data_IF_666480177436
#
_entry.id   IF_666480177436
#
_cell.length_a   1.000
_cell.length_b   1.000
_cell.length_c   1.000
_cell.angle_alpha   90.00
_cell.angle_beta   90.00
_cell.angle_gamma   90.00
#
_symmetry.space_group_name_H-M   'P 1'
#
loop_
_entity.id
_entity.type
_entity.pdbx_description
1 polymer ?
#
# COMPACT_ATOMS: atom_id res chain seq x y z
N UNK A 1 18.98 -19.45 -0.55
CA UNK A 1 19.50 -18.01 -1.13
C UNK A 1 18.14 -17.73 -1.59
N UNK A 2 17.71 -18.16 -3.00
CA UNK A 2 16.60 -17.77 -3.75
C UNK A 2 15.53 -16.95 -2.99
N UNK A 3 14.65 -17.51 -1.68
CA UNK A 3 13.33 -17.32 -0.92
C UNK A 3 13.93 -16.60 -0.07
N UNK A 4 15.41 -15.94 0.49
CA UNK A 4 15.36 -14.40 1.01
C UNK A 4 15.47 -13.74 0.25
N UNK A 5 15.86 -13.42 -0.87
CA UNK A 5 15.74 -12.62 -1.98
C UNK A 5 14.56 -12.25 -2.79
N UNK A 6 13.74 -13.38 -2.73
CA UNK A 6 12.47 -13.26 -2.75
C UNK A 6 11.18 -12.86 -1.81
N UNK A 7 11.82 -13.04 -0.64
CA UNK A 7 10.89 -12.20 0.83
C UNK A 7 11.64 -10.77 0.87
N UNK A 8 12.65 -10.39 0.94
CA UNK A 8 13.01 -9.25 0.68
C UNK A 8 12.74 -8.44 -0.54
N UNK A 9 12.24 -8.89 -1.58
CA UNK A 9 11.52 -8.02 -2.99
C UNK A 9 10.34 -8.01 -2.05
N UNK A 10 9.84 -8.85 -1.64
CA UNK A 10 8.02 -9.01 -1.37
C UNK A 10 8.18 -7.96 -0.44
N UNK A 11 9.00 -7.83 0.55
CA UNK A 11 8.57 -6.99 1.29
C UNK A 11 8.56 -5.62 1.13
N UNK A 12 9.87 -4.67 0.23
CA UNK A 12 9.93 -3.70 -0.42
C UNK A 12 8.86 -3.47 -1.66
N UNK A 13 8.65 -4.49 -2.20
CA UNK A 13 7.44 -3.97 -3.17
C UNK A 13 5.78 -3.81 -2.06
N UNK A 14 5.62 -4.53 -1.26
CA UNK A 14 4.60 -4.30 0.01
C UNK A 14 5.04 -2.84 0.53
N UNK A 15 5.88 -2.09 0.68
CA UNK A 15 5.93 -0.86 1.13
C UNK A 15 5.29 -0.22 0.25
N UNK A 16 6.66 0.08 -0.97
CA UNK A 16 6.26 0.81 -2.10
C UNK A 16 4.85 0.95 -2.72
N UNK A 17 4.05 -0.13 -2.42
CA UNK A 17 3.00 -0.43 -2.78
C UNK A 17 1.39 0.20 -1.42
N UNK A 18 2.21 -0.32 -0.43
CA UNK A 18 0.85 0.80 0.75
C UNK A 18 1.23 2.31 0.81
N UNK A 19 2.66 2.60 0.63
CA UNK A 19 3.09 3.66 0.53
C UNK A 19 2.49 5.32 0.05
N UNK A 20 2.54 4.47 -1.98
CA UNK A 20 1.53 4.69 -3.12
C UNK A 20 0.23 5.00 -2.73
N UNK A 21 -0.45 3.89 -1.87
CA UNK A 21 -1.81 3.98 -1.65
C UNK A 21 -2.08 5.07 -0.77
N UNK A 22 -1.01 5.24 0.05
CA UNK A 22 -1.68 6.33 1.41
C UNK A 22 -1.49 7.27 1.03
N UNK A 23 -0.26 7.92 -0.32
CA UNK A 23 -0.17 8.71 -0.68
C UNK A 23 -1.53 9.46 -1.82
N UNK A 24 -1.65 8.11 -2.39
CA UNK A 24 -3.21 8.55 -3.15
C UNK A 24 -4.49 9.08 -2.50
N UNK A 25 -4.12 8.12 -1.08
CA UNK A 25 -5.20 8.69 -0.45
C UNK A 25 -5.54 9.55 -0.17
N UNK A 26 -4.09 10.16 1.02
CA UNK A 26 -4.28 11.43 1.28
C UNK A 26 -4.48 12.63 0.30
N UNK A 27 -4.15 13.01 -1.11
CA UNK A 27 -4.09 13.80 -2.89
C UNK A 27 -5.73 13.40 -2.48
N UNK A 28 -6.32 12.54 -2.59
CA UNK A 28 -7.89 11.63 -2.36
C UNK A 28 -8.45 13.35 -2.10
N UNK A 29 -8.24 12.85 -0.46
CA UNK A 29 -8.73 13.36 0.55
C UNK A 29 -8.73 15.04 0.56
N UNK A 30 -7.60 15.30 0.03
CA UNK A 30 -7.44 17.03 -0.32
C UNK A 30 -8.16 17.55 -1.22
N UNK A 31 -8.95 16.41 -2.16
CA UNK A 31 -9.50 16.96 -3.01
C UNK A 31 -10.96 16.71 -3.20
N UNK A 32 -11.27 15.78 -2.66
CA UNK A 32 -12.59 14.83 -2.27
C UNK A 32 -13.21 16.06 -0.97
N UNK A 33 -12.52 16.22 -0.15
CA UNK A 33 -12.89 17.05 1.09
C UNK A 33 -14.16 18.04 0.68
N UNK A 34 -13.79 18.93 -0.75
CA UNK A 34 -14.53 20.34 -1.01
C UNK A 34 -15.27 21.18 -0.24
N UNK A 35 -14.38 22.24 0.69
CA UNK A 35 -14.33 23.13 1.40
C UNK A 35 -15.34 22.92 2.03
N UNK A 36 -15.15 21.25 3.19
CA UNK A 36 -15.15 21.07 4.35
C UNK A 36 -14.17 20.92 5.36
N UNK A 37 -14.51 21.99 6.42
CA UNK A 37 -13.50 22.30 7.24
C UNK A 37 -13.54 21.21 8.48
N UNK A 38 -12.64 20.69 9.30
CA UNK A 38 -12.06 19.52 9.75
C UNK A 38 -11.30 18.75 8.85
N UNK A 39 -10.83 17.79 9.94
CA UNK A 39 -10.08 16.61 10.08
C UNK A 39 -10.82 15.35 9.00
N UNK A 40 -9.87 14.98 7.75
CA UNK A 40 -10.46 13.92 7.21
C UNK A 40 -9.48 12.84 7.32
N UNK A 41 -10.20 11.52 7.25
CA UNK A 41 -9.43 10.31 7.82
C UNK A 41 -9.62 9.76 6.70
N UNK A 42 -8.12 8.60 5.94
CA UNK A 42 -8.12 8.20 5.33
C UNK A 42 -7.23 7.17 5.21
N UNK A 43 -7.18 6.37 4.24
CA UNK A 43 -6.39 4.80 4.46
C UNK A 43 -6.40 4.10 5.70
N UNK A 44 -7.97 3.86 5.82
CA UNK A 44 -8.28 2.94 7.26
C UNK A 44 -7.78 3.58 8.45
N UNK A 45 -7.92 5.55 8.73
CA UNK A 45 -8.30 5.95 9.63
C UNK A 45 -6.69 6.00 9.91
N UNK A 46 -5.60 5.45 9.29
CA UNK A 46 -4.02 6.10 9.68
C UNK A 46 -3.65 6.65 8.87
N UNK A 47 -4.24 7.77 8.12
CA UNK A 47 -3.78 8.81 7.29
C UNK A 47 -4.73 9.86 7.53
N UNK A 48 -4.43 11.01 7.78
CA UNK A 48 -5.19 12.48 7.97
C UNK A 48 -4.53 13.29 7.32
N UNK A 49 -6.05 14.22 6.98
CA UNK A 49 -5.93 15.53 5.82
C UNK A 49 -6.71 16.64 7.31
N UNK A 50 -6.04 17.60 7.62
CA UNK A 50 -6.84 19.02 8.35
C UNK A 50 -6.44 19.99 7.47
N UNK A 51 -7.77 20.20 7.32
CA UNK A 51 -8.11 21.70 7.38
C UNK A 51 -8.21 22.81 7.87
N UNK A 52 -8.12 23.56 8.39
CA UNK A 52 -8.45 24.91 9.22
C UNK A 52 -8.04 26.44 8.58
N UNK A 53 -8.87 27.08 8.75
CA UNK A 53 -9.35 28.66 8.20
C UNK A 53 -8.62 28.74 9.14
N UNK A 54 -7.15 29.93 8.58
CA UNK A 54 -6.41 30.72 8.91
C UNK A 54 -6.85 32.04 9.49
N UNK A 55 -6.59 32.44 10.22
CA UNK A 55 -6.79 34.16 11.08
C UNK A 55 -6.68 35.10 9.85
N UNK A 56 -6.35 34.94 9.07
CA UNK A 56 -5.33 35.62 7.56
C UNK A 56 -6.26 35.41 6.32
N UNK A 57 -7.30 34.50 6.36
CA UNK A 57 -8.04 34.29 5.38
C UNK A 57 -7.31 33.20 4.50
N UNK A 58 -6.34 32.27 4.48
CA UNK A 58 -5.43 31.13 3.97
C UNK A 58 -5.92 30.49 4.69
N UNK A 59 -6.41 28.94 3.70
CA UNK A 59 -6.63 27.52 4.71
C UNK A 59 -5.31 26.84 5.00
N UNK A 60 -5.50 26.44 5.87
CA UNK A 60 -4.09 25.86 6.44
C UNK A 60 -4.30 24.17 6.58
N UNK A 61 -3.27 23.82 5.59
CA UNK A 61 -3.58 22.15 5.35
C UNK A 61 -2.69 21.56 6.51
N UNK A 62 -2.87 20.43 6.94
CA UNK A 62 -2.20 19.74 8.03
C UNK A 62 -2.52 18.04 7.06
N UNK A 63 -1.06 17.28 7.22
CA UNK A 63 -1.17 15.80 6.50
C UNK A 63 -0.59 15.31 7.98
N UNK A 64 -0.81 13.72 8.13
CA UNK A 64 -0.02 13.06 9.12
C UNK A 64 -0.88 11.58 9.46
N UNK A 65 0.03 11.24 10.02
CA UNK A 65 -0.30 9.50 10.26
C UNK A 65 -1.13 10.03 11.73
N UNK A 66 -2.49 9.27 11.85
CA UNK A 66 -3.57 8.98 12.66
C UNK A 66 -3.10 8.07 13.69
N UNK A 67 -2.92 6.86 13.03
CA UNK A 67 -2.81 5.58 13.51
C UNK A 67 -2.09 4.55 12.26
N UNK A 68 -0.83 4.13 13.43
CA UNK A 68 0.44 3.46 11.97
C UNK A 68 0.11 1.78 11.82
N UNK A 69 -1.41 1.06 12.61
CA UNK A 69 -1.54 0.04 12.78
C UNK A 69 -1.99 -0.42 11.39
N UNK A 70 -3.19 0.31 10.48
CA UNK A 70 -3.56 -0.59 9.74
C UNK A 70 -2.53 -0.29 8.33
N UNK A 71 -1.67 1.02 8.28
CA UNK A 71 -0.20 0.53 7.45
C UNK A 71 0.66 -0.54 7.60
N UNK A 72 0.93 -0.84 8.83
CA UNK A 72 1.64 -1.63 9.35
C UNK A 72 0.67 -3.16 8.85
N UNK A 73 -0.20 -3.58 9.46
CA UNK A 73 -1.15 -4.78 8.68
C UNK A 73 -0.94 -4.79 7.52
N UNK A 74 -0.89 -3.45 6.76
CA UNK A 74 -1.32 -3.55 5.27
C UNK A 74 -0.05 -4.02 4.40
N UNK A 75 0.90 -3.97 4.94
CA UNK A 75 2.14 -4.08 4.35
C UNK A 75 2.52 -5.52 4.50
N UNK A 76 2.28 -6.14 5.72
CA UNK A 76 2.43 -7.80 5.92
C UNK A 76 1.50 -8.66 5.11
N UNK A 77 0.18 -7.65 4.87
CA UNK A 77 -0.42 -8.78 4.05
C UNK A 77 -0.19 -8.56 2.50
N UNK A 78 0.10 -7.52 2.29
CA UNK A 78 0.72 -7.82 1.33
C UNK A 78 1.71 -8.44 0.99
N UNK A 79 2.81 -8.33 1.75
CA UNK A 79 3.99 -9.04 1.48
C UNK A 79 3.88 -10.48 1.59
N UNK A 80 2.86 -11.02 2.39
CA UNK A 80 2.46 -12.44 2.48
C UNK A 80 1.55 -12.80 0.99
N UNK A 81 0.81 -12.10 0.64
CA UNK A 81 0.26 -12.16 -0.85
C UNK A 81 1.24 -12.38 -2.39
N UNK A 82 2.23 -11.25 -1.89
CA UNK A 82 3.31 -11.30 -3.03
C UNK A 82 4.10 -12.55 -3.17
N UNK A 83 4.11 -13.14 -1.87
CA UNK A 83 5.23 -14.55 -1.36
C UNK A 83 4.36 -15.77 -1.99
N UNK A 84 2.69 -15.58 -1.58
CA UNK A 84 1.95 -16.64 -2.12
C UNK A 84 2.02 -16.70 -4.37
N UNK A 85 1.84 -15.52 -4.48
CA UNK A 85 1.56 -15.37 -5.87
C UNK A 85 3.20 -15.82 -6.55
N UNK A 86 4.04 -15.67 -6.13
CA UNK A 86 5.52 -16.22 -6.29
C UNK A 86 5.85 -17.56 -6.15
N UNK A 87 5.48 -17.90 -5.26
CA UNK A 87 5.25 -20.03 -4.96
C UNK A 87 4.09 -20.18 -5.75
N UNK A 88 3.11 -19.90 -6.17
CA UNK A 88 2.04 -20.57 -7.38
C UNK A 88 2.93 -19.89 -8.52
N UNK A 89 3.39 -19.14 -8.41
CA UNK A 89 4.03 -19.04 -10.29
C UNK A 89 5.48 -19.98 -10.39
N UNK A 90 5.73 -20.66 -9.15
CA UNK A 90 7.12 -21.81 -9.13
C UNK A 90 6.14 -23.16 -9.42
N UNK A 91 5.47 -23.26 -9.20
CA UNK A 91 4.46 -24.71 -9.11
C UNK A 91 3.75 -24.34 -10.57
N UNK A 92 3.58 -23.61 -11.06
CA UNK A 92 3.09 -23.39 -12.68
C UNK A 92 3.85 -23.85 -13.67
N UNK A 93 5.44 -22.79 -13.12
CA UNK A 93 6.80 -23.52 -14.07
C UNK A 93 6.93 -24.43 -13.91
N UNK A 94 7.13 -25.02 -12.76
CA UNK A 94 7.78 -26.89 -12.60
C UNK A 94 6.61 -27.40 -13.96
N UNK A 95 5.03 -27.40 -12.99
CA UNK A 95 4.45 -28.09 -14.30
C UNK A 95 4.30 -27.84 -15.62
N UNK A 96 4.97 -26.65 -16.14
CA UNK A 96 5.03 -26.03 -17.22
C UNK A 96 6.03 -27.16 -18.20
N UNK A 97 7.17 -27.27 -17.25
CA UNK A 97 8.40 -27.91 -17.56
C UNK A 97 7.95 -29.46 -17.85
N UNK A 98 7.86 -30.02 -16.79
CA UNK A 98 7.23 -31.14 -16.67
C UNK A 98 6.43 -31.94 -18.22
N UNK A 99 5.36 -31.05 -18.71
CA UNK A 99 4.44 -30.96 -19.84
C UNK A 99 5.40 -30.99 -21.04
N UNK A 100 6.36 -29.94 -21.18
CA UNK A 100 7.24 -29.56 -22.25
C UNK A 100 8.35 -30.89 -22.17
N UNK A 101 8.53 -31.87 -21.03
CA UNK A 101 9.08 -32.80 -21.66
C UNK A 101 8.89 -34.35 -21.82
N UNK A 102 7.57 -34.26 -21.67
CA UNK A 102 6.81 -35.36 -21.63
C UNK A 102 6.29 -35.47 -23.01
N UNK A 103 6.02 -33.68 -24.10
CA UNK A 103 5.96 -34.05 -25.33
C UNK A 103 6.87 -33.72 -26.42
N UNK A 104 8.15 -34.30 -25.99
CA UNK A 104 9.24 -34.26 -26.72
C UNK A 104 9.94 -35.22 -26.77
#
# INVERSE_FOLDING_TARGET
>A
MKWLYRAAISIVGALVAIAACAVTTAIWLMFAGGSAEGRHLGFFDSVFVEVQPGSDGAIRLGAGINDPLPLIVGVIVAAMFILAVFAVHDGLLERKRQLLAEAG
#
